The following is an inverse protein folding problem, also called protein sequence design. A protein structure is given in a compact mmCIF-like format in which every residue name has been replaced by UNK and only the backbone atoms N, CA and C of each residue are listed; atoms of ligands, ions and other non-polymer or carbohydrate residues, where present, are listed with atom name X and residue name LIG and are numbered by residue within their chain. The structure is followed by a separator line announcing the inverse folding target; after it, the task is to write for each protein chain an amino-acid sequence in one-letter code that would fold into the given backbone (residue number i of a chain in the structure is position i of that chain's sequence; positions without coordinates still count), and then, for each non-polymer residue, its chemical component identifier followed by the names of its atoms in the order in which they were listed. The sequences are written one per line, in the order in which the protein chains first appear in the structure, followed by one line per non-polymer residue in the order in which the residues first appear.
data_IF_245896173765
#
_entry.id   IF_245896173765
#
_cell.length_a   1.000
_cell.length_b   1.000
_cell.length_c   1.000
_cell.angle_alpha   90.00
_cell.angle_beta   90.00
_cell.angle_gamma   90.00
#
_symmetry.space_group_name_H-M   'P 1'
#
loop_
_entity.id
_entity.type
_entity.pdbx_description
1 polymer ?
#
# COMPACT_ATOMS: atom_id res chain seq x y z
N UNK A 1 -38.36 -11.62 -17.04
CA UNK A 1 -38.32 -10.26 -17.71
C UNK A 1 -36.74 -10.12 -17.16
N UNK A 2 -36.36 -9.23 -17.96
CA UNK A 2 -34.33 -9.05 -17.18
C UNK A 2 -33.79 -9.04 -16.15
N UNK A 3 -33.37 -10.12 -15.67
CA UNK A 3 -32.85 -9.66 -14.09
C UNK A 3 -31.47 -9.14 -14.87
N UNK A 4 -31.30 -7.93 -14.03
CA UNK A 4 -30.31 -6.84 -14.35
C UNK A 4 -29.21 -7.37 -13.08
N UNK A 5 -28.25 -8.38 -13.50
CA UNK A 5 -26.95 -8.68 -12.64
C UNK A 5 -26.59 -6.91 -12.51
N UNK A 6 -26.43 -6.98 -11.57
CA UNK A 6 -25.13 -5.56 -10.96
C UNK A 6 -24.07 -6.24 -11.83
N UNK A 7 -23.19 -5.18 -12.90
CA UNK A 7 -22.37 -5.91 -13.21
C UNK A 7 -21.53 -5.22 -12.28
N UNK A 8 -20.77 -5.74 -11.49
CA UNK A 8 -19.98 -5.77 -10.24
C UNK A 8 -18.65 -5.09 -11.41
N UNK A 9 -18.50 -3.83 -11.36
CA UNK A 9 -17.05 -3.14 -11.95
C UNK A 9 -16.42 -3.59 -11.58
N UNK A 10 -15.41 -4.82 -12.60
CA UNK A 10 -13.96 -5.70 -11.65
C UNK A 10 -13.23 -4.60 -11.41
N UNK A 11 -12.86 -2.92 -12.52
CA UNK A 11 -11.98 -2.39 -12.25
C UNK A 11 -12.02 -1.30 -10.80
N UNK A 12 -13.73 -0.88 -10.07
CA UNK A 12 -14.36 -0.05 -9.28
C UNK A 12 -13.78 -1.47 -7.98
N UNK A 13 -13.71 -2.54 -8.41
CA UNK A 13 -13.18 -3.76 -7.43
C UNK A 13 -11.99 -3.86 -7.06
N UNK A 14 -11.04 -3.54 -7.91
CA UNK A 14 -9.66 -3.12 -8.18
C UNK A 14 -8.86 -2.15 -7.48
N UNK A 15 -9.82 -1.32 -7.46
CA UNK A 15 -8.99 0.07 -6.69
C UNK A 15 -9.99 0.05 -5.29
N UNK A 16 -10.98 -0.80 -4.62
CA UNK A 16 -11.26 -1.18 -3.21
C UNK A 16 -10.32 -1.63 -3.08
N UNK A 17 -9.85 -2.88 -3.54
CA UNK A 17 -9.66 -3.99 -2.92
C UNK A 17 -7.82 -3.41 -2.79
N UNK A 18 -6.91 -2.77 -3.71
CA UNK A 18 -5.89 -1.68 -3.82
C UNK A 18 -6.32 -0.73 -2.21
N UNK A 19 -7.00 -0.19 -1.81
CA UNK A 19 -7.27 0.84 -0.90
C UNK A 19 -7.47 -0.09 0.03
N UNK A 20 -8.20 -1.15 0.76
CA UNK A 20 -8.78 -2.30 1.49
C UNK A 20 -7.14 -2.54 2.51
N UNK A 21 -5.97 -3.32 1.29
CA UNK A 21 -5.07 -4.03 1.25
C UNK A 21 -3.90 -2.92 1.83
N UNK A 22 -3.58 -1.60 1.35
CA UNK A 22 -2.98 -0.64 1.67
C UNK A 22 -3.78 -0.10 3.29
N UNK A 23 -5.10 -0.31 3.73
CA UNK A 23 -5.60 0.37 5.14
C UNK A 23 -5.10 -1.14 5.86
N UNK A 24 -4.84 -2.31 5.28
CA UNK A 24 -4.39 -3.48 6.66
C UNK A 24 -2.42 -2.88 6.96
N UNK A 25 -1.90 -2.63 5.35
CA UNK A 25 -0.41 -1.98 5.85
C UNK A 25 -0.20 -1.42 7.01
N UNK A 26 -1.29 -0.65 6.62
CA UNK A 26 -0.96 0.87 7.45
C UNK A 26 -1.47 0.75 9.08
N UNK A 27 -2.41 -0.10 8.93
CA UNK A 27 -2.73 -0.71 10.48
C UNK A 27 -1.63 -0.99 11.22
N UNK A 28 -1.09 -2.57 10.12
CA UNK A 28 -0.19 -3.19 11.06
C UNK A 28 0.74 -1.94 11.47
N UNK A 29 1.56 -1.35 10.64
CA UNK A 29 2.65 -0.11 10.73
C UNK A 29 2.48 0.49 11.90
N UNK A 30 0.73 1.18 12.32
CA UNK A 30 0.47 1.35 13.36
C UNK A 30 0.34 0.90 14.28
N UNK A 31 -0.02 -0.15 14.96
CA UNK A 31 0.33 -1.18 16.03
C UNK A 31 1.65 -1.52 16.00
N UNK A 32 2.84 -1.53 14.98
CA UNK A 32 4.30 -1.87 15.11
C UNK A 32 5.05 -0.94 15.86
N UNK A 33 4.10 0.66 15.26
CA UNK A 33 4.58 2.18 15.77
C UNK A 33 4.63 2.48 17.26
N UNK A 34 3.06 1.99 17.50
CA UNK A 34 2.46 1.92 19.15
C UNK A 34 3.42 1.30 19.98
N UNK A 35 3.97 -0.27 19.71
CA UNK A 35 4.62 -1.41 20.05
C UNK A 35 5.77 -0.90 20.27
N UNK A 36 6.72 -0.40 19.33
CA UNK A 36 7.97 0.03 19.36
C UNK A 36 8.20 1.43 19.19
N UNK A 37 7.89 2.36 19.59
CA UNK A 37 8.07 3.80 19.23
C UNK A 37 9.34 3.96 18.38
N UNK A 38 10.67 3.52 19.33
CA UNK A 38 12.00 3.66 18.96
C UNK A 38 12.12 2.76 17.25
N UNK A 39 11.41 2.56 16.67
CA UNK A 39 11.57 2.20 15.03
C UNK A 39 11.28 3.20 14.39
N UNK A 40 9.99 3.71 14.92
CA UNK A 40 9.85 5.12 13.89
C UNK A 40 11.19 5.73 13.59
N UNK A 41 10.77 6.28 12.25
CA UNK A 41 11.87 6.70 11.44
C UNK A 41 11.12 7.74 10.53
N UNK A 42 11.58 9.05 10.15
CA UNK A 42 11.39 9.93 9.10
C UNK A 42 11.49 9.04 7.59
N UNK A 43 12.49 8.10 7.34
CA UNK A 43 12.79 7.15 6.11
C UNK A 43 11.32 6.56 6.27
N UNK A 44 10.92 5.65 7.39
CA UNK A 44 10.06 4.86 7.61
C UNK A 44 8.52 5.29 7.02
N UNK A 45 8.30 6.48 7.70
CA UNK A 45 7.51 7.43 7.73
C UNK A 45 6.78 8.14 5.85
N UNK A 46 8.29 8.55 4.98
CA UNK A 46 8.55 8.59 4.16
C UNK A 46 7.66 7.46 3.03
N UNK A 47 8.92 5.91 3.09
CA UNK A 47 8.71 5.12 2.44
C UNK A 47 6.98 4.73 2.51
N UNK A 48 6.24 5.30 3.59
CA UNK A 48 4.83 4.56 3.46
C UNK A 48 3.94 5.65 3.25
N UNK A 49 4.53 7.49 2.82
CA UNK A 49 3.76 8.31 2.45
C UNK A 49 3.91 8.40 0.76
N UNK A 50 5.31 7.58 0.34
CA UNK A 50 5.45 6.77 -0.75
C UNK A 50 4.43 6.04 -1.89
N UNK A 51 4.49 4.84 -0.53
CA UNK A 51 3.05 3.52 -0.82
C UNK A 51 1.55 4.63 -0.96
N UNK A 52 1.92 5.18 -0.35
CA UNK A 52 0.16 6.07 -0.25
C UNK A 52 0.06 6.50 -1.35
N UNK A 53 0.77 7.46 -1.63
CA UNK A 53 0.82 8.14 -3.06
C UNK A 53 1.10 7.43 -4.31
N UNK A 54 1.51 6.20 -4.29
CA UNK A 54 1.70 5.21 -5.34
C UNK A 54 -0.24 4.88 -5.84
N UNK A 55 -0.79 4.05 -4.20
CA UNK A 55 -2.26 3.19 -4.57
C UNK A 55 -2.79 4.47 -4.67
N UNK A 56 -2.83 5.84 -3.91
CA UNK A 56 -3.91 7.20 -4.96
C UNK A 56 -4.08 7.23 -6.22
N UNK A 57 -2.78 7.55 -6.85
CA UNK A 57 -2.64 8.36 -7.85
C UNK A 57 -2.88 7.48 -8.99
N UNK A 58 -3.00 6.20 -8.83
CA UNK A 58 -2.25 4.59 -10.02
C UNK A 58 -3.75 4.78 -11.06
N UNK A 59 -3.49 4.88 -11.89
CA UNK A 59 -4.78 4.81 -13.16
C UNK A 59 -5.49 3.25 -13.08
N UNK A 60 -6.19 2.90 -12.31
CA UNK A 60 -6.97 1.97 -11.97
C UNK A 60 -8.01 1.67 -13.04
N UNK A 61 -8.18 2.34 -14.23
CA UNK A 61 -8.66 2.43 -15.30
C UNK A 61 -7.80 2.05 -17.03
N UNK A 62 -6.45 2.16 -16.46
CA UNK A 62 -5.50 1.39 -17.92
C UNK A 62 -5.41 0.27 -17.32
N UNK A 63 -5.56 -0.46 -18.45
CA UNK A 63 -5.21 -2.06 -18.02
C UNK A 63 -3.08 -2.35 -18.33
N UNK A 64 -2.69 -1.56 -18.56
CA UNK A 64 -1.13 -0.89 -19.07
C UNK A 64 -0.57 -0.66 -17.87
N UNK A 65 -1.54 0.17 -17.25
CA UNK A 65 -0.86 1.05 -16.26
C UNK A 65 0.72 0.07 -15.83
N UNK A 66 1.34 0.80 -15.70
CA UNK A 66 3.12 0.71 -14.90
C UNK A 66 2.85 0.10 -13.45
N UNK A 67 3.00 -1.26 -13.05
CA UNK A 67 2.88 -1.42 -11.40
C UNK A 67 4.30 -1.30 -10.91
N UNK A 68 5.06 -1.21 -11.79
CA UNK A 68 6.75 -1.16 -10.82
C UNK A 68 6.55 -0.37 -10.02
N UNK A 69 6.65 0.68 -9.72
CA UNK A 69 6.26 1.82 -8.79
C UNK A 69 5.93 1.07 -7.77
N UNK A 70 4.91 0.50 -7.72
CA UNK A 70 4.01 -0.03 -6.93
C UNK A 70 4.84 -1.49 -5.92
N UNK A 71 5.82 -1.80 -6.61
CA UNK A 71 6.33 -2.80 -5.93
C UNK A 71 7.87 -2.28 -4.96
N UNK A 72 8.13 -1.48 -6.27
CA UNK A 72 9.36 -0.87 -5.35
C UNK A 72 8.89 0.09 -4.67
N UNK A 73 7.89 0.55 -4.25
CA UNK A 73 6.82 2.02 -2.95
C UNK A 73 7.09 0.76 -1.91
N UNK A 74 6.50 -0.64 -2.27
CA UNK A 74 6.59 -1.77 -1.61
C UNK A 74 8.10 -2.11 -0.71
N UNK A 75 9.08 -2.72 -1.24
CA UNK A 75 10.34 -2.90 -1.27
C UNK A 75 10.98 -1.73 -0.50
N UNK A 76 10.64 -0.56 -0.48
CA UNK A 76 11.43 0.55 0.33
C UNK A 76 10.72 0.53 1.20
N UNK A 77 9.72 0.25 1.41
CA UNK A 77 8.94 0.20 2.97
C UNK A 77 9.38 -0.84 3.91
N UNK A 78 9.61 -1.98 2.88
CA UNK A 78 10.14 -3.69 3.31
C UNK A 78 11.42 -3.17 3.95
N UNK A 79 12.54 -2.50 3.46
CA UNK A 79 13.86 -2.17 3.71
C UNK A 79 14.04 -0.98 4.76
N UNK A 80 12.91 0.03 4.64
CA UNK A 80 12.84 1.17 6.00
C UNK A 80 13.01 0.14 7.05
N UNK A 81 11.92 -0.88 7.27
CA UNK A 81 11.76 -1.45 8.35
C UNK A 81 12.78 -2.40 8.78
N UNK A 82 13.89 -2.90 7.70
CA UNK A 82 14.13 -3.71 7.69
C UNK A 82 15.98 -3.14 8.84
N UNK A 83 15.82 -2.12 7.49
CA UNK A 83 17.68 -1.91 8.35
C UNK A 83 17.82 -1.22 9.42
N UNK A 84 16.60 -1.49 10.02
CA UNK A 84 16.75 -1.14 11.67
C UNK A 84 17.05 -2.17 12.39
N UNK A 85 17.43 -3.28 11.93
CA UNK A 85 17.52 -5.03 12.47
C UNK A 85 18.99 -4.91 12.49
N UNK A 86 19.60 -4.68 13.66
CA UNK A 86 20.76 -4.61 14.02
C UNK A 86 22.01 -5.11 13.56
N UNK A 87 23.13 -4.39 12.99
CA UNK A 87 24.23 -4.40 12.93
C UNK A 87 25.22 -5.23 13.76
N UNK A 88 24.81 -6.50 13.82
CA UNK A 88 25.71 -7.90 14.79
C UNK A 88 27.07 -7.36 14.67
#
# INVERSE_FOLDING_TARGET
MIGIRPKINKKETLRVSAHERLGEVLKAMRQILEKYPKIQSTDLLMSAGNLIHQVKNFNYDDKGSDTTPFVEAVDQLALAFSTRSVPI
#
